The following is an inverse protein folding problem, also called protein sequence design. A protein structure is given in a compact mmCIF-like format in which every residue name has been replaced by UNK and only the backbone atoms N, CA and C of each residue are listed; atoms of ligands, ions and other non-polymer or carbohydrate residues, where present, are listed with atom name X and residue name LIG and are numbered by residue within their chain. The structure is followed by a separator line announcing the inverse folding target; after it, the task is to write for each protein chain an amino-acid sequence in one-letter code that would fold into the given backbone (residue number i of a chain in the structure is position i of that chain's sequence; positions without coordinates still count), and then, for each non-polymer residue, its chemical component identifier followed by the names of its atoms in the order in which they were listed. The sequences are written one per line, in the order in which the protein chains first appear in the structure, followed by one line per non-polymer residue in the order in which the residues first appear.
data_IF_274387319970
#
_entry.id   IF_274387319970
#
_cell.length_a   1.000
_cell.length_b   1.000
_cell.length_c   1.000
_cell.angle_alpha   90.00
_cell.angle_beta   90.00
_cell.angle_gamma   90.00
#
_symmetry.space_group_name_H-M   'P 1'
#
loop_
_entity.id
_entity.type
_entity.pdbx_description
1 polymer ?
#
# COMPACT_ATOMS: atom_id res chain seq x y z
N UNK A 1 -3.56 -21.28 2.26
CA UNK A 1 -2.00 -20.25 2.10
C UNK A 1 -2.49 -18.38 3.08
N UNK A 2 -2.00 -18.63 4.35
CA UNK A 2 -2.20 -17.05 4.36
C UNK A 2 -1.40 -15.95 3.41
N UNK A 3 -1.76 -15.03 2.76
CA UNK A 3 -1.29 -13.94 1.95
C UNK A 3 -0.50 -13.44 3.04
N UNK A 4 0.57 -12.98 2.47
CA UNK A 4 1.89 -12.27 3.19
C UNK A 4 2.57 -10.93 2.50
N UNK A 5 2.83 -10.04 3.04
CA UNK A 5 3.56 -8.91 2.32
C UNK A 5 4.42 -8.26 2.83
N UNK A 6 5.80 -8.31 1.72
CA UNK A 6 6.95 -7.39 2.77
C UNK A 6 6.24 -5.92 3.16
N UNK A 7 7.44 -5.61 3.74
CA UNK A 7 7.52 -4.31 4.26
C UNK A 7 7.27 -3.16 3.23
N UNK A 8 7.81 -2.90 2.52
CA UNK A 8 7.17 -1.88 1.01
C UNK A 8 5.46 -2.20 0.77
N UNK A 9 5.53 -3.32 0.49
CA UNK A 9 3.82 -3.29 -0.06
C UNK A 9 2.61 -3.30 1.51
N UNK A 10 3.11 -3.39 2.35
CA UNK A 10 2.62 -2.88 3.58
C UNK A 10 2.52 -1.35 4.12
N UNK A 11 3.44 -0.58 3.54
CA UNK A 11 3.66 0.89 3.35
C UNK A 11 2.92 1.31 1.94
N UNK A 12 2.55 0.90 1.26
CA UNK A 12 2.45 0.74 0.46
C UNK A 12 0.37 0.89 0.43
N UNK A 13 -0.07 0.21 0.59
CA UNK A 13 -1.35 -0.55 1.51
C UNK A 13 -2.29 0.54 2.31
N UNK A 14 -1.08 0.65 3.63
CA UNK A 14 -1.39 1.80 4.62
C UNK A 14 -1.44 3.65 4.19
N UNK A 15 -0.85 3.23 2.95
CA UNK A 15 0.00 4.67 2.20
C UNK A 15 0.84 5.78 3.49
N UNK A 16 1.53 5.04 4.44
CA UNK A 16 2.64 5.46 5.56
C UNK A 16 3.80 5.01 5.05
N UNK A 17 5.02 6.07 5.34
CA UNK A 17 6.54 6.00 5.48
C UNK A 17 6.56 4.54 5.75
N UNK A 18 7.70 3.86 5.57
CA UNK A 18 8.58 2.87 6.04
C UNK A 18 8.96 3.05 7.73
N UNK A 19 9.47 4.34 7.66
CA UNK A 19 9.94 5.26 9.08
C UNK A 19 8.41 4.59 10.08
N UNK A 20 7.31 4.71 10.07
CA UNK A 20 6.23 4.50 10.89
C UNK A 20 5.75 3.10 11.12
N UNK A 21 6.41 2.38 10.10
CA UNK A 21 6.33 0.74 10.28
C UNK A 21 7.20 0.15 11.05
N UNK A 22 8.56 0.82 10.97
CA UNK A 22 9.80 0.56 12.31
C UNK A 22 9.38 0.99 13.80
N UNK A 23 8.45 2.07 13.46
CA UNK A 23 8.31 2.24 14.92
C UNK A 23 7.26 1.60 15.37
N UNK A 24 6.59 0.45 14.36
CA UNK A 24 5.05 0.06 15.01
C UNK A 24 5.78 -1.34 15.30
N UNK A 25 6.86 -1.90 14.63
CA UNK A 25 7.84 -3.25 14.72
C UNK A 25 8.56 -2.82 16.46
N UNK A 26 9.31 -1.78 16.82
CA UNK A 26 9.61 -1.97 17.70
C UNK A 26 8.44 -1.96 19.11
N UNK A 27 7.41 -1.30 18.61
CA UNK A 27 6.27 -0.79 19.70
C UNK A 27 5.62 -2.20 19.79
N UNK A 28 6.15 -2.66 19.27
CA UNK A 28 5.04 -4.25 19.36
C UNK A 28 3.51 -4.25 18.62
N UNK A 29 3.10 -3.26 17.95
CA UNK A 29 1.99 -2.51 17.30
C UNK A 29 1.80 -3.95 15.80
N UNK A 30 3.20 -4.17 14.98
CA UNK A 30 3.39 -5.13 13.81
C UNK A 30 4.26 -6.02 14.42
N UNK A 31 4.31 -7.26 13.94
CA UNK A 31 5.08 -8.21 14.33
C UNK A 31 5.43 -8.82 12.81
N UNK A 32 7.00 -8.93 12.26
CA UNK A 32 6.71 -9.40 11.65
C UNK A 32 7.21 -11.39 11.55
N UNK A 33 6.52 -11.74 10.39
CA UNK A 33 6.96 -13.37 10.54
C UNK A 33 8.38 -13.40 9.26
N UNK A 34 8.97 -13.89 9.78
CA UNK A 34 10.27 -14.95 8.79
C UNK A 34 9.93 -15.39 7.86
N UNK A 35 9.98 -15.58 6.53
CA UNK A 35 9.80 -16.20 5.17
C UNK A 35 10.20 -17.29 5.52
N UNK A 36 10.45 -18.52 5.81
CA UNK A 36 11.54 -19.76 5.40
C UNK A 36 11.94 -20.06 4.56
N UNK A 37 11.10 -19.23 3.49
CA UNK A 37 11.75 -19.98 1.89
C UNK A 37 12.87 -18.67 1.58
N UNK A 38 12.31 -17.30 1.59
CA UNK A 38 13.50 -16.39 1.35
C UNK A 38 13.84 -15.28 2.32
N UNK A 39 13.52 -15.61 3.74
CA UNK A 39 14.46 -15.36 4.50
C UNK A 39 14.06 -13.58 4.88
N UNK A 40 13.01 -12.82 4.01
CA UNK A 40 12.37 -12.10 4.65
C UNK A 40 11.41 -11.57 5.41
N UNK A 41 11.37 -10.34 5.92
CA UNK A 41 10.47 -10.38 6.86
C UNK A 41 9.19 -9.93 6.27
N UNK A 42 7.87 -10.52 6.60
CA UNK A 42 6.61 -11.00 6.06
C UNK A 42 5.13 -10.80 6.60
N UNK A 43 4.41 -9.80 6.81
CA UNK A 43 3.48 -9.55 7.50
C UNK A 43 2.54 -10.31 6.91
N UNK A 44 1.25 -10.08 8.09
CA UNK A 44 0.18 -10.90 7.24
C UNK A 44 -1.29 -10.36 7.10
N UNK A 45 -1.95 -10.46 6.73
CA UNK A 45 -3.11 -9.57 6.01
C UNK A 45 -3.91 -9.60 7.27
N UNK A 46 -3.94 -10.82 8.11
CA UNK A 46 -4.93 -10.61 9.00
C UNK A 46 -4.62 -9.33 10.50
N UNK A 47 -3.17 -8.86 10.46
CA UNK A 47 -2.63 -8.20 11.00
C UNK A 47 -3.02 -6.81 10.55
N UNK A 48 -2.90 -6.87 9.45
CA UNK A 48 -3.11 -5.14 8.46
C UNK A 48 -4.76 -5.33 8.78
N UNK A 49 -5.45 -6.13 8.66
CA UNK A 49 -7.16 -5.96 8.86
C UNK A 49 -7.45 -4.84 9.56
N UNK A 50 -6.74 -4.66 10.72
CA UNK A 50 -7.01 -3.90 12.27
C UNK A 50 -6.11 -2.20 11.70
N UNK A 51 -6.03 -1.85 10.50
CA UNK A 51 -5.83 -0.98 9.98
C UNK A 51 -6.53 -0.11 9.00
N UNK A 52 -7.79 0.69 9.40
CA UNK A 52 -8.37 1.26 8.27
C UNK A 52 -8.27 1.27 6.78
N UNK A 53 -7.03 1.94 6.56
CA UNK A 53 -6.97 1.80 5.00
C UNK A 53 -6.81 0.75 4.53
N UNK A 54 -5.79 -0.74 5.37
CA UNK A 54 -6.20 -1.50 5.17
C UNK A 54 -7.52 -2.34 4.59
N UNK A 55 -8.51 -1.90 5.28
CA UNK A 55 -9.49 -2.27 5.49
C UNK A 55 -10.81 -2.09 4.39
N UNK A 56 -10.35 -0.50 4.13
CA UNK A 56 -10.64 -0.32 2.72
C UNK A 56 -10.45 -0.56 1.98
N UNK A 57 -8.96 -0.83 1.46
CA UNK A 57 -8.38 -1.49 0.22
C UNK A 57 -9.02 -2.72 0.30
N UNK A 58 -9.12 -3.88 1.22
CA UNK A 58 -9.31 -4.75 0.97
C UNK A 58 -10.91 -5.43 0.46
N UNK A 59 -12.30 -4.16 1.14
CA UNK A 59 -13.61 -4.06 0.50
C UNK A 59 -14.01 -3.33 0.10
N UNK A 60 -13.08 -2.65 -0.95
CA UNK A 60 -13.51 -1.72 -2.35
C UNK A 60 -14.24 -2.35 -3.46
N UNK A 61 -14.79 -2.11 -4.31
CA UNK A 61 -15.76 -2.70 -4.94
C UNK A 61 -15.11 -3.00 -6.26
N UNK A 62 -13.79 -2.87 -6.35
CA UNK A 62 -12.77 -2.91 -7.70
C UNK A 62 -13.93 -3.00 -9.07
N UNK A 63 -14.04 -4.26 -8.58
CA UNK A 63 -14.66 -4.69 -9.98
C UNK A 63 -15.93 -4.25 -10.66
N UNK A 64 -16.63 -3.53 -9.91
CA UNK A 64 -18.19 -2.71 -9.48
C UNK A 64 -17.67 -1.36 -10.56
N UNK A 65 -16.46 -0.59 -9.58
CA UNK A 65 -16.02 0.30 -10.06
C UNK A 65 -15.18 0.47 -11.05
N UNK A 66 -14.67 -0.19 -11.54
CA UNK A 66 -13.89 -0.22 -12.84
C UNK A 66 -15.17 -0.49 -14.16
N UNK A 67 -16.51 -0.64 -13.57
CA UNK A 67 -17.70 -1.08 -14.50
C UNK A 67 -18.43 0.29 -15.20
N UNK A 68 -18.38 1.38 -13.86
CA UNK A 68 -18.92 2.55 -13.72
C UNK A 68 -18.84 3.31 -15.94
N UNK A 69 -19.18 3.60 -16.16
CA UNK A 69 -19.20 3.74 -17.02
C UNK A 69 -19.26 5.90 -17.42
N UNK A 70 -18.58 6.35 -17.65
CA UNK A 70 -18.89 8.04 -17.64
C UNK A 70 -20.09 8.40 -18.45
N UNK A 71 -20.89 9.05 -17.77
CA UNK A 71 -22.23 9.67 -18.25
C UNK A 71 -21.97 10.67 -19.47
N UNK A 72 -21.21 11.05 -19.75
CA UNK A 72 -20.59 11.91 -20.97
C UNK A 72 -19.11 11.42 -21.61
N UNK A 73 -18.74 12.03 -22.41
CA UNK A 73 -17.87 11.44 -23.45
C UNK A 73 -16.54 12.68 -23.11
N UNK A 74 -15.61 12.04 -22.65
CA UNK A 74 -14.67 13.01 -22.46
C UNK A 74 -13.31 12.75 -23.30
N UNK A 75 -12.88 13.51 -23.80
CA UNK A 75 -12.02 13.84 -25.26
C UNK A 75 -10.57 13.83 -24.86
N UNK A 76 -10.15 13.43 -23.71
CA UNK A 76 -8.91 13.83 -22.55
C UNK A 76 -8.78 13.99 -21.47
N UNK A 77 -7.83 13.21 -20.83
CA UNK A 77 -6.98 13.01 -19.28
C UNK A 77 -5.70 14.02 -19.67
N UNK A 78 -5.59 14.64 -18.73
CA UNK A 78 -4.35 15.68 -18.56
C UNK A 78 -4.04 15.56 -17.46
N UNK A 79 -2.67 14.18 -17.27
CA UNK A 79 -2.33 13.97 -16.34
C UNK A 79 -0.95 14.86 -15.95
N UNK A 80 -1.02 15.31 -14.71
CA UNK A 80 0.22 16.68 -14.19
C UNK A 80 0.99 15.85 -13.24
N UNK A 81 2.28 15.07 -14.32
CA UNK A 81 3.28 14.30 -13.23
C UNK A 81 3.85 15.39 -12.66
N UNK A 82 4.47 16.05 -11.42
CA UNK A 82 4.91 16.82 -10.65
C UNK A 82 6.59 15.90 -11.29
N UNK A 83 7.49 17.20 -11.91
CA UNK A 83 8.71 16.80 -12.03
C UNK A 83 9.29 16.34 -10.70
N UNK A 84 9.97 15.60 -10.22
CA UNK A 84 10.55 15.25 -8.60
C UNK A 84 11.97 16.47 -9.29
N UNK A 85 12.25 17.44 -8.69
CA UNK A 85 13.54 18.39 -8.84
C UNK A 85 14.47 17.67 -8.56
N UNK A 86 15.66 17.12 -9.85
CA UNK A 86 16.44 16.28 -10.02
C UNK A 86 17.70 18.09 -9.15
N UNK A 87 18.05 17.44 -7.84
CA UNK A 87 19.31 18.29 -7.45
C UNK A 87 19.99 18.85 -8.33
N UNK A 88 19.88 20.56 -8.38
CA UNK A 88 20.74 21.47 -8.79
C UNK A 88 22.20 21.62 -8.54
N UNK A 89 23.12 20.73 -8.40
CA UNK A 89 24.08 21.06 -8.43
C UNK A 89 24.85 22.10 -8.85
N UNK A 90 25.53 22.96 -8.66
CA UNK A 90 26.29 24.15 -8.65
C UNK A 90 27.07 24.32 -7.69
#
# INVERSE_FOLDING_TARGET
MEETYPLAQVADILSIPKAILHKWEKNGKLIPALNAKTGQKEYTKTQLEVFEPARAMYNTQWDKEQKISPIKTYNGIELYSTPKSQDRFF
#
